data_IF_453489121196
#
_entry.id   IF_453489121196
#
_cell.length_a   1.000
_cell.length_b   1.000
_cell.length_c   1.000
_cell.angle_alpha   90.00
_cell.angle_beta   90.00
_cell.angle_gamma   90.00
#
_symmetry.space_group_name_H-M   'P 1'
#
loop_
_entity.id
_entity.type
_entity.pdbx_description
1 polymer ?
#
# COMPACT_ATOMS: atom_id res chain seq x y z
N UNK A 1 -4.62 13.19 7.97
CA UNK A 1 -3.41 12.67 8.86
C UNK A 1 -2.15 12.97 8.69
N UNK A 2 -1.23 13.19 9.35
CA UNK A 2 0.25 13.46 8.98
C UNK A 2 1.03 11.96 8.53
N UNK A 3 2.35 12.10 7.85
CA UNK A 3 3.26 10.79 7.54
C UNK A 3 3.67 10.25 8.33
N UNK A 4 3.68 10.30 10.00
CA UNK A 4 4.01 9.31 10.51
C UNK A 4 2.83 8.50 11.16
N UNK A 5 1.61 9.39 11.34
CA UNK A 5 0.26 8.70 11.22
C UNK A 5 -0.12 7.13 10.21
N UNK A 6 0.32 7.60 9.38
CA UNK A 6 0.00 7.40 8.22
C UNK A 6 0.44 5.54 8.14
N UNK A 7 2.13 6.43 8.01
CA UNK A 7 2.84 4.96 8.46
C UNK A 7 2.47 3.74 9.63
N UNK A 8 2.21 4.35 10.65
CA UNK A 8 1.40 3.28 11.57
C UNK A 8 0.56 2.77 11.35
N UNK A 9 -0.43 3.41 10.65
CA UNK A 9 -1.68 2.83 10.73
C UNK A 9 -1.58 1.72 9.01
N UNK A 10 -1.23 2.01 8.46
CA UNK A 10 -0.72 0.69 7.28
C UNK A 10 0.35 -0.28 7.82
N UNK A 11 1.12 0.01 8.20
CA UNK A 11 2.23 -1.52 9.20
C UNK A 11 0.76 -2.05 10.12
N UNK A 12 0.31 -1.48 10.83
CA UNK A 12 -0.30 -2.21 12.38
C UNK A 12 -1.71 -2.55 11.70
N UNK A 13 -2.24 -1.85 10.11
CA UNK A 13 -3.58 -2.70 9.92
C UNK A 13 -3.08 -4.03 8.93
N UNK A 14 -1.49 -4.25 8.32
CA UNK A 14 -1.40 -5.28 7.42
C UNK A 14 -1.17 -6.59 8.07
N UNK A 15 -2.15 -7.36 7.67
CA UNK A 15 -2.68 -8.69 8.65
C UNK A 15 -1.15 -9.48 8.89
N UNK A 16 -0.48 -9.48 7.78
CA UNK A 16 1.41 -10.15 8.26
C UNK A 16 2.16 -9.35 8.51
N UNK A 17 1.97 -7.81 9.09
CA UNK A 17 2.84 -7.31 9.60
C UNK A 17 4.21 -7.63 10.23
N UNK A 18 4.17 -8.95 10.94
CA UNK A 18 4.90 -9.43 12.40
C UNK A 18 6.26 -10.30 11.25
N UNK A 19 6.18 -10.78 10.00
CA UNK A 19 6.52 -11.41 8.71
C UNK A 19 7.16 -10.30 8.21
N UNK A 20 7.11 -8.76 8.34
CA UNK A 20 7.83 -8.13 7.42
C UNK A 20 9.59 -7.74 8.23
N UNK A 21 10.24 -8.00 7.53
CA UNK A 21 11.82 -7.60 7.39
C UNK A 21 11.90 -6.45 7.67
N UNK A 22 11.02 -5.17 8.94
CA UNK A 22 11.12 -4.38 8.95
C UNK A 22 11.08 -3.83 10.71
N UNK A 23 12.29 -2.86 11.18
CA UNK A 23 11.89 -2.53 12.04
C UNK A 23 11.15 -1.28 12.79
N UNK A 24 10.19 -1.30 13.55
CA UNK A 24 9.08 -0.57 14.12
C UNK A 24 9.54 1.00 14.65
N UNK A 25 10.85 0.27 15.39
CA UNK A 25 11.12 1.99 15.46
C UNK A 25 12.03 2.92 14.70
N UNK A 26 12.68 2.09 13.84
CA UNK A 26 13.04 3.21 12.54
C UNK A 26 12.30 3.23 11.40
N UNK A 27 11.55 2.18 11.11
CA UNK A 27 10.58 2.33 9.38
C UNK A 27 9.51 2.77 9.50
N UNK A 28 9.03 3.12 10.96
CA UNK A 28 7.70 3.57 10.70
C UNK A 28 7.57 5.21 11.48
N UNK A 29 9.14 6.00 11.53
CA UNK A 29 9.34 6.98 10.99
C UNK A 29 7.84 8.24 10.53
N UNK A 30 8.27 8.14 9.16
CA UNK A 30 7.18 8.74 8.32
C UNK A 30 7.15 7.96 6.92
N UNK A 31 5.98 7.98 5.90
CA UNK A 31 5.84 7.23 4.66
C UNK A 31 6.88 7.14 3.15
N UNK A 32 8.20 8.33 3.89
CA UNK A 32 9.29 8.40 3.00
C UNK A 32 10.07 7.02 3.31
N UNK A 33 10.51 6.73 4.68
CA UNK A 33 11.54 6.08 5.44
C UNK A 33 10.69 4.72 5.19
N UNK A 34 9.53 4.48 5.17
CA UNK A 34 8.28 2.89 5.06
C UNK A 34 8.26 2.80 3.74
N UNK A 35 8.61 3.83 2.88
CA UNK A 35 8.78 3.02 1.14
C UNK A 35 10.27 2.82 0.84
N UNK A 36 11.34 2.97 1.49
CA UNK A 36 12.42 2.53 1.24
C UNK A 36 12.53 1.57 1.99
N UNK A 37 12.14 0.99 3.32
CA UNK A 37 12.58 -0.11 3.38
C UNK A 37 11.23 -0.70 2.91
N UNK A 38 10.49 -0.84 2.82
CA UNK A 38 9.83 -1.92 2.35
C UNK A 38 9.78 -2.18 0.55
N UNK A 39 10.89 -1.29 0.23
CA UNK A 39 11.43 -1.84 -1.10
C UNK A 39 12.46 -2.64 -0.78
N UNK A 40 12.83 -3.13 0.23
CA UNK A 40 13.83 -4.24 1.04
C UNK A 40 13.11 -5.56 1.66
N UNK A 41 11.99 -5.54 1.94
CA UNK A 41 11.49 -6.23 2.60
C UNK A 41 10.57 -7.89 1.74
N UNK A 42 10.69 -7.42 0.60
CA UNK A 42 10.26 -8.67 -0.42
C UNK A 42 8.87 -8.82 -0.66
N UNK A 43 8.28 -8.06 0.59
CA UNK A 43 6.36 -8.13 0.15
C UNK A 43 6.54 -7.33 -0.66
N UNK A 44 5.93 -8.12 -2.32
CA UNK A 44 5.30 -6.93 -3.12
C UNK A 44 3.86 -6.70 -2.60
N UNK A 45 2.77 -6.97 -2.38
CA UNK A 45 2.03 -6.62 -1.72
C UNK A 45 1.98 -5.23 -1.06
N UNK A 46 2.97 -5.83 0.28
CA UNK A 46 2.84 -4.29 0.97
C UNK A 46 3.68 -3.35 0.07
N UNK A 47 4.92 -3.48 -0.71
CA UNK A 47 5.51 -2.73 -1.00
C UNK A 47 4.06 -1.44 -1.58
N UNK A 48 3.36 -2.60 -2.70
CA UNK A 48 2.46 -1.82 -3.44
C UNK A 48 1.48 -0.66 -2.75
N UNK A 49 1.02 -1.32 -1.52
CA UNK A 49 0.10 -0.44 -0.42
C UNK A 49 0.89 0.76 -0.27
N UNK A 50 2.10 0.60 0.15
CA UNK A 50 3.20 1.79 0.94
C UNK A 50 3.33 2.66 -0.24
N UNK A 51 3.60 2.40 -1.46
CA UNK A 51 4.22 3.04 -2.77
C UNK A 51 2.76 3.99 -3.28
N UNK A 52 1.66 3.18 -3.46
CA UNK A 52 0.12 3.95 -3.63
C UNK A 52 -0.31 5.10 -2.94
N UNK A 53 0.06 4.68 -1.32
CA UNK A 53 -0.77 5.18 -0.37
C UNK A 53 0.32 6.59 -0.47
N UNK A 54 2.11 6.78 -0.48
CA UNK A 54 2.70 7.61 -0.43
C UNK A 54 1.99 7.82 -1.60
N UNK A 55 1.95 7.86 -2.97
CA UNK A 55 1.51 8.77 -4.21
C UNK A 55 0.06 9.65 -3.75
N UNK A 56 -0.92 9.11 -2.66
CA UNK A 56 -2.30 9.90 -2.54
C UNK A 56 -1.97 10.98 -1.32
N UNK A 57 -1.06 11.87 -1.61
CA UNK A 57 -0.16 12.39 -0.79
C UNK A 57 -0.99 13.89 -1.16
N UNK A 58 -1.70 14.34 -0.11
CA UNK A 58 -2.65 15.78 -0.47
C UNK A 58 -1.46 17.04 -0.94
N UNK A 59 -2.25 18.03 -1.44
CA UNK A 59 -0.91 19.30 -1.43
C UNK A 59 -0.64 19.92 -0.38
N UNK A 60 -1.47 19.55 0.79
CA UNK A 60 -0.42 20.42 2.39
C UNK A 60 0.28 19.48 2.69
N UNK A 61 0.60 17.78 1.81
CA UNK A 61 1.36 16.87 3.03
C UNK A 61 0.22 15.73 3.57
N UNK A 62 -0.88 16.49 4.03
CA UNK A 62 -1.43 15.12 4.67
C UNK A 62 -2.09 13.74 3.61
N UNK A 63 -2.73 13.29 4.40
CA UNK A 63 -3.35 11.89 3.93
C UNK A 63 -4.46 11.58 4.53
N UNK A 64 -5.69 11.47 3.52
CA UNK A 64 -7.56 10.92 3.87
C UNK A 64 -7.69 9.66 3.85
N UNK A 65 -8.28 9.27 4.69
CA UNK A 65 -8.98 8.05 4.55
C UNK A 65 -9.79 7.68 3.56
N UNK A 66 -11.12 8.83 2.80
CA UNK A 66 -11.50 8.29 2.17
C UNK A 66 -10.42 8.17 0.29
N UNK A 67 -8.92 8.62 0.21
CA UNK A 67 -7.98 8.33 -0.33
C UNK A 67 -7.58 7.23 -0.32
N UNK A 68 -7.27 6.40 0.62
CA UNK A 68 -7.01 5.54 1.25
C UNK A 68 -7.86 4.33 0.73
N UNK A 69 -9.15 4.49 1.27
CA UNK A 69 -10.46 3.33 0.88
C UNK A 69 -10.30 3.57 -0.83
N UNK A 70 -10.21 4.18 -1.10
CA UNK A 70 -10.10 4.43 -2.67
C UNK A 70 -9.57 3.77 -3.58
N UNK A 71 -8.48 3.57 -3.34
CA UNK A 71 -7.40 3.21 -3.68
C UNK A 71 -6.97 1.84 -3.19
N UNK A 72 -7.71 0.90 -2.44
CA UNK A 72 -8.68 -0.27 -1.67
C UNK A 72 -9.41 -0.84 -2.85
N UNK A 73 -10.36 0.02 -2.89
CA UNK A 73 -11.24 -0.97 -3.64
C UNK A 73 -11.46 -0.40 -5.11
N UNK A 74 -9.97 -0.12 -5.58
CA UNK A 74 -10.06 -0.13 -6.71
C UNK A 74 -8.80 -0.79 -7.46
N UNK A 75 -8.06 -1.29 -6.33
CA UNK A 75 -7.23 -2.49 -6.25
C UNK A 75 -7.75 -3.78 -6.62
N UNK A 76 -8.67 -4.21 -5.49
CA UNK A 76 -9.87 -4.88 -5.36
C UNK A 76 -10.21 -4.99 -6.97
N UNK A 77 -11.16 -4.07 -7.41
CA UNK A 77 -12.20 -4.02 -8.94
C UNK A 77 -10.63 -4.60 -9.79
N UNK A 78 -9.75 -4.00 -10.16
CA UNK A 78 -8.10 -4.44 -10.84
C UNK A 78 -7.94 -6.22 -10.72
N UNK A 79 -8.28 -6.54 -9.22
CA UNK A 79 -7.78 -7.68 -9.16
C UNK A 79 -8.84 -8.90 -9.57
N UNK A 80 -10.36 -8.43 -9.41
CA UNK A 80 -11.42 -9.02 -9.84
C UNK A 80 -11.28 -8.85 -11.47
N UNK A 81 -10.89 -8.14 -11.92
CA UNK A 81 -10.82 -7.73 -13.72
C UNK A 81 -9.70 -9.16 -14.22
N UNK A 82 -8.54 -9.12 -13.65
CA UNK A 82 -7.39 -9.62 -13.76
C UNK A 82 -7.98 -11.33 -13.11
N UNK A 83 -8.87 -11.87 -12.42
CA UNK A 83 -9.22 -12.84 -12.28
C UNK A 83 -10.04 -13.20 -12.91
N UNK A 84 -11.00 -12.38 -13.73
CA UNK A 84 -12.21 -12.70 -14.63
C UNK A 84 -11.54 -13.06 -15.81
N UNK A 85 -10.15 -11.95 -16.46
CA UNK A 85 -9.76 -12.62 -17.58
C UNK A 85 -8.81 -13.64 -17.88
N UNK A 86 -8.35 -14.63 -16.58
CA UNK A 86 -7.55 -15.78 -16.19
C UNK A 86 -8.50 -16.41 -16.50
N UNK A 87 -9.61 -16.73 -15.78
CA UNK A 87 -10.73 -17.58 -15.66
C UNK A 87 -11.75 -17.57 -17.00
N UNK A 88 -11.60 -16.49 -18.17
CA UNK A 88 -12.34 -16.51 -19.26
C UNK A 88 -11.31 -16.63 -20.49
N UNK A 89 -9.91 -17.42 -20.40
CA UNK A 89 -8.83 -17.01 -21.13
C UNK A 89 -8.72 -16.17 -22.09
N UNK A 90 -8.91 -15.03 -21.62
CA UNK A 90 -9.13 -13.82 -22.20
C UNK A 90 -7.91 -13.08 -21.97
N UNK A 91 -6.99 -12.34 -22.61
CA UNK A 91 -5.84 -11.06 -22.59
C UNK A 91 -6.91 -9.95 -22.09
N UNK A 92 -6.50 -9.11 -20.65
CA UNK A 92 -6.86 -7.94 -20.48
C UNK A 92 -6.62 -6.81 -21.78
N UNK A 93 -7.52 -6.17 -22.23
CA UNK A 93 -7.20 -5.49 -23.40
C UNK A 93 -6.17 -4.33 -23.05
N UNK A 94 -4.68 -4.76 -23.92
CA UNK A 94 -3.52 -3.40 -23.58
C UNK A 94 -4.01 -2.25 -23.89
#
# INVERSE_FOLDING_TARGET
MNSHEMAKLLYESYPHNDLLDLDPATSLKDMDTLLEDAKLSGDTLFLFLVRETHDLKEEDGSYTEASFEHLIYKAIDELHEVLDAMRCGRKPNA
#
